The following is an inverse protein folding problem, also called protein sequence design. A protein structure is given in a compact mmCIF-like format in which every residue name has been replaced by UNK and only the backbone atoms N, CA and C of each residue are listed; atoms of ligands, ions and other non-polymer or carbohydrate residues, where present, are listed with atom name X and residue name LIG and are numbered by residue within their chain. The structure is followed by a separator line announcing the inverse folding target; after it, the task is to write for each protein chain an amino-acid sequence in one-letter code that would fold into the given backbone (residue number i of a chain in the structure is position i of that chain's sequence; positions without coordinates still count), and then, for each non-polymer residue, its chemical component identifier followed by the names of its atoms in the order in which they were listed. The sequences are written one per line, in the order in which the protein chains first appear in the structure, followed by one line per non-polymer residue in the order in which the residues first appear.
data_IF_009988103784
#
_entry.id   IF_009988103784
#
_cell.length_a   1.000
_cell.length_b   1.000
_cell.length_c   1.000
_cell.angle_alpha   90.00
_cell.angle_beta   90.00
_cell.angle_gamma   90.00
#
_symmetry.space_group_name_H-M   'P 1'
#
loop_
_entity.id
_entity.type
_entity.pdbx_description
1 polymer ?
#
# COMPACT_ATOMS: atom_id res chain seq x y z
N UNK A 1 53.76 41.71 -11.09
CA UNK A 1 52.52 40.60 -10.98
C UNK A 1 52.05 40.07 -12.05
N UNK A 2 51.59 38.57 -12.02
CA UNK A 2 51.11 37.87 -13.28
C UNK A 2 49.96 38.00 -13.58
N UNK A 3 49.60 38.73 -14.51
CA UNK A 3 48.01 38.96 -14.80
C UNK A 3 47.28 37.71 -15.29
N UNK A 4 48.05 36.41 -15.22
CA UNK A 4 47.44 35.39 -16.06
C UNK A 4 46.69 34.48 -14.77
N UNK A 5 46.49 34.77 -13.85
CA UNK A 5 46.01 33.91 -12.50
C UNK A 5 44.59 33.69 -12.71
N UNK A 6 43.51 34.52 -13.44
CA UNK A 6 42.44 34.75 -13.26
C UNK A 6 41.32 34.03 -14.01
N UNK A 7 41.81 32.86 -15.05
CA UNK A 7 41.53 32.12 -15.98
C UNK A 7 42.10 30.67 -15.34
N UNK A 8 42.23 29.87 -13.92
CA UNK A 8 42.12 28.95 -13.66
C UNK A 8 40.74 28.10 -13.68
N UNK A 9 40.73 26.86 -14.86
CA UNK A 9 40.12 25.70 -15.30
C UNK A 9 39.23 25.31 -14.01
N UNK A 10 40.51 24.58 -13.12
CA UNK A 10 40.24 24.28 -11.60
C UNK A 10 39.62 24.74 -11.01
N UNK A 11 38.83 26.31 -10.69
CA UNK A 11 37.97 27.16 -10.01
C UNK A 11 36.47 26.70 -10.31
N UNK A 12 36.31 26.90 -11.31
CA UNK A 12 35.12 26.53 -12.45
C UNK A 12 34.96 25.14 -12.32
N UNK A 13 35.66 24.17 -12.14
CA UNK A 13 35.35 22.93 -11.95
C UNK A 13 34.56 22.66 -10.57
N UNK A 14 35.13 22.95 -9.46
CA UNK A 14 35.48 23.53 -8.16
C UNK A 14 33.86 23.94 -7.55
N UNK A 15 33.57 25.12 -8.49
CA UNK A 15 32.51 25.45 -8.35
C UNK A 15 31.22 25.02 -8.69
N UNK A 16 31.16 24.46 -9.88
CA UNK A 16 29.89 23.38 -10.61
C UNK A 16 30.09 22.04 -9.65
N UNK A 17 31.24 21.68 -9.12
CA UNK A 17 30.81 20.38 -8.30
C UNK A 17 30.60 20.96 -7.06
N UNK A 18 30.73 21.79 -6.43
CA UNK A 18 29.78 22.48 -5.08
C UNK A 18 28.57 23.02 -5.17
N UNK A 19 28.04 23.44 -6.07
CA UNK A 19 26.56 23.63 -6.20
C UNK A 19 25.90 22.36 -6.33
N UNK A 20 26.55 21.44 -7.37
CA UNK A 20 26.14 19.81 -7.59
C UNK A 20 26.03 19.53 -5.74
N UNK A 21 26.95 19.22 -5.11
CA UNK A 21 26.52 19.09 -3.98
C UNK A 21 25.78 20.06 -2.49
N UNK A 22 25.51 20.90 -2.90
CA UNK A 22 24.72 21.89 -2.59
C UNK A 22 22.93 21.80 -3.17
N UNK A 23 23.00 21.55 -4.10
CA UNK A 23 21.58 20.93 -5.02
C UNK A 23 21.11 19.54 -3.95
N UNK A 24 22.10 18.75 -3.70
CA UNK A 24 21.82 17.47 -2.85
C UNK A 24 21.91 17.44 -1.12
N UNK A 25 22.30 18.72 -0.54
CA UNK A 25 22.30 18.77 0.13
C UNK A 25 20.89 19.82 0.97
N UNK A 26 20.66 20.81 -0.01
CA UNK A 26 19.02 21.74 -0.03
C UNK A 26 18.27 20.63 0.45
N UNK A 27 17.88 19.58 -0.17
CA UNK A 27 17.02 18.06 0.14
C UNK A 27 16.58 17.50 1.94
N UNK A 28 17.66 18.33 2.08
CA UNK A 28 17.75 17.50 3.68
C UNK A 28 17.96 19.28 4.56
N UNK A 29 18.12 20.46 3.87
CA UNK A 29 18.43 21.56 4.95
C UNK A 29 17.15 22.74 4.28
N UNK A 30 15.84 22.29 4.67
CA UNK A 30 15.01 23.59 5.17
C UNK A 30 15.11 24.99 5.73
N UNK A 31 15.78 25.91 4.64
CA UNK A 31 15.07 27.29 4.95
C UNK A 31 16.84 27.97 4.89
N UNK A 32 17.21 28.43 3.99
CA UNK A 32 17.65 30.35 3.87
C UNK A 32 18.18 30.39 2.55
N UNK A 33 17.53 31.10 1.91
CA UNK A 33 17.78 31.43 0.49
C UNK A 33 19.26 32.25 0.68
N UNK A 34 20.67 31.53 0.57
CA UNK A 34 21.77 32.47 0.23
C UNK A 34 21.84 32.90 -1.17
N UNK A 35 21.90 33.86 -1.41
CA UNK A 35 22.30 34.33 -2.81
C UNK A 35 23.64 33.53 -3.28
N UNK A 36 23.55 33.47 -4.65
CA UNK A 36 24.16 32.44 -5.33
C UNK A 36 25.61 33.10 -5.76
N UNK A 37 25.85 33.92 -5.71
CA UNK A 37 27.24 34.53 -6.01
C UNK A 37 27.93 35.74 -4.79
N UNK A 38 29.11 35.08 -4.06
CA UNK A 38 29.54 35.80 -3.24
C UNK A 38 29.80 37.16 -3.16
N UNK A 39 29.52 38.28 -2.37
CA UNK A 39 29.03 39.61 -2.88
C UNK A 39 30.52 39.95 -3.32
N UNK A 40 31.60 39.51 -2.40
CA UNK A 40 33.49 39.50 -3.03
C UNK A 40 33.58 39.15 -4.24
N UNK A 41 32.99 38.27 -5.05
CA UNK A 41 32.76 37.78 -6.25
C UNK A 41 32.65 38.68 -7.42
N UNK A 42 31.16 39.42 -7.21
CA UNK A 42 30.50 40.46 -7.76
C UNK A 42 31.29 41.88 -7.50
N UNK A 43 31.79 42.37 -6.42
CA UNK A 43 32.51 43.58 -5.84
C UNK A 43 33.68 43.52 -6.77
N UNK A 44 34.94 42.10 -7.22
CA UNK A 44 35.74 41.93 -8.06
C UNK A 44 35.88 42.31 -9.06
N UNK A 45 34.52 41.98 -9.95
CA UNK A 45 33.91 41.67 -11.36
C UNK A 45 33.89 43.29 -11.38
N UNK A 46 32.65 44.11 -10.61
CA UNK A 46 32.99 45.52 -10.85
C UNK A 46 34.07 46.42 -10.58
N UNK A 47 34.79 45.88 -9.56
CA UNK A 47 36.17 46.37 -9.84
C UNK A 47 37.77 46.05 -11.03
N UNK A 48 37.30 45.22 -11.65
CA UNK A 48 37.82 44.59 -12.97
C UNK A 48 36.97 45.70 -14.02
N UNK A 49 36.02 46.31 -13.97
CA UNK A 49 35.14 46.52 -14.94
C UNK A 49 35.22 48.05 -14.83
N UNK A 50 35.30 49.14 -13.83
CA UNK A 50 36.07 50.03 -13.75
C UNK A 50 37.17 50.04 -13.93
N UNK A 51 38.70 48.97 -13.60
CA UNK A 51 39.68 49.78 -13.83
C UNK A 51 39.71 48.95 -15.63
N UNK A 52 39.31 48.60 -16.14
CA UNK A 52 39.13 48.17 -17.64
C UNK A 52 38.73 49.59 -18.34
N UNK A 53 37.94 50.22 -17.84
CA UNK A 53 37.04 51.17 -18.37
C UNK A 53 38.45 52.36 -17.70
N UNK A 54 38.59 52.35 -17.36
CA UNK A 54 39.57 53.72 -16.62
C UNK A 54 41.02 53.39 -17.77
N UNK A 55 41.49 52.38 -18.18
CA UNK A 55 42.90 51.92 -18.62
C UNK A 55 42.14 51.96 -19.91
N UNK A 56 41.06 51.88 -20.72
CA UNK A 56 40.72 52.30 -21.81
C UNK A 56 40.24 53.80 -21.86
N UNK A 57 40.00 54.03 -21.08
CA UNK A 57 39.81 55.94 -21.05
C UNK A 57 41.13 56.61 -21.29
N UNK A 58 42.38 55.98 -20.82
CA UNK A 58 43.70 56.84 -20.63
C UNK A 58 43.97 56.49 -21.55
N UNK A 59 44.24 55.26 -22.20
CA UNK A 59 44.94 54.58 -23.18
C UNK A 59 44.86 54.82 -24.62
N UNK A 60 43.32 55.51 -24.93
CA UNK A 60 42.91 55.53 -26.22
C UNK A 60 42.70 54.24 -27.19
N UNK A 61 42.73 52.85 -26.25
CA UNK A 61 42.89 51.97 -27.03
C UNK A 61 41.64 51.10 -27.63
N UNK A 62 41.58 51.20 -29.00
CA UNK A 62 39.87 50.30 -29.21
C UNK A 62 40.33 48.74 -29.12
N UNK A 63 40.53 47.95 -27.69
CA UNK A 63 40.41 46.81 -28.22
C UNK A 63 39.98 46.21 -28.45
N UNK A 64 39.33 45.14 -29.33
CA UNK A 64 38.25 44.45 -29.64
C UNK A 64 38.30 43.12 -28.70
N UNK A 65 37.68 42.38 -28.15
CA UNK A 65 37.28 41.16 -27.58
C UNK A 65 36.75 40.47 -28.18
N UNK A 66 37.39 39.33 -29.11
CA UNK A 66 36.04 38.40 -29.72
C UNK A 66 35.97 37.26 -28.54
N UNK A 67 35.31 37.34 -27.76
CA UNK A 67 35.04 36.09 -26.69
C UNK A 67 34.37 35.06 -27.88
N UNK A 68 35.35 34.10 -27.90
CA UNK A 68 34.50 32.78 -28.40
C UNK A 68 33.05 32.35 -27.61
N UNK A 69 32.39 32.48 -28.16
CA UNK A 69 30.42 32.03 -27.47
C UNK A 69 31.56 30.62 -27.16
N UNK A 70 31.07 29.75 -26.45
CA UNK A 70 31.12 28.61 -25.83
C UNK A 70 30.00 27.66 -26.77
N UNK A 71 30.67 26.70 -27.69
CA UNK A 71 29.42 26.56 -28.16
C UNK A 71 27.78 25.81 -27.27
N UNK A 72 27.13 26.63 -27.93
CA UNK A 72 25.41 26.65 -27.26
C UNK A 72 25.23 25.33 -27.22
N UNK A 73 25.16 24.70 -26.07
CA UNK A 73 24.42 23.62 -25.49
C UNK A 73 23.13 23.68 -25.99
N UNK A 74 22.32 23.18 -27.69
CA UNK A 74 21.20 23.09 -28.27
C UNK A 74 19.63 23.03 -27.04
N UNK A 75 20.60 22.34 -25.59
CA UNK A 75 19.29 22.32 -24.85
C UNK A 75 19.87 22.78 -23.40
N UNK A 76 20.41 23.88 -22.96
CA UNK A 76 20.43 24.26 -22.04
C UNK A 76 19.61 25.28 -21.55
N UNK A 77 18.33 24.87 -21.09
CA UNK A 77 17.30 25.79 -20.15
C UNK A 77 18.34 26.31 -19.34
N UNK A 78 17.97 27.62 -18.83
CA UNK A 78 18.91 28.54 -17.79
C UNK A 78 18.88 28.01 -16.20
N UNK A 79 19.46 27.95 -15.57
CA UNK A 79 19.16 27.33 -13.97
C UNK A 79 17.83 28.16 -13.15
N UNK A 80 18.10 29.35 -13.78
CA UNK A 80 17.05 30.35 -13.28
C UNK A 80 15.18 29.87 -13.67
N UNK A 81 15.48 29.58 -14.72
CA UNK A 81 14.30 28.84 -15.45
C UNK A 81 13.02 27.56 -14.74
N UNK A 82 14.80 26.34 -15.01
CA UNK A 82 14.32 25.33 -14.37
C UNK A 82 14.10 25.33 -12.88
N UNK A 83 14.74 26.37 -12.03
CA UNK A 83 14.35 26.39 -10.72
C UNK A 83 12.57 26.99 -10.51
N UNK A 84 12.40 27.83 -11.07
CA UNK A 84 10.87 28.27 -11.52
C UNK A 84 9.84 27.21 -11.91
N UNK A 85 10.08 26.42 -12.55
CA UNK A 85 9.06 25.54 -13.51
C UNK A 85 9.08 24.36 -12.11
N UNK A 86 10.65 23.74 -11.39
CA UNK A 86 10.24 23.09 -10.40
C UNK A 86 9.86 23.15 -9.30
N UNK A 87 10.13 24.21 -9.07
CA UNK A 87 9.25 25.06 -7.75
C UNK A 87 7.75 24.68 -7.98
N UNK A 88 7.05 25.29 -8.73
CA UNK A 88 5.63 25.60 -9.06
C UNK A 88 5.04 23.77 -9.07
N UNK A 89 6.25 22.87 -9.77
CA UNK A 89 5.79 21.02 -10.14
C UNK A 89 5.92 20.80 -8.77
N UNK A 90 6.73 21.29 -7.81
CA UNK A 90 6.84 20.40 -6.26
C UNK A 90 6.09 21.59 -5.15
N UNK A 91 5.12 22.32 -5.31
CA UNK A 91 4.43 22.81 -4.63
C UNK A 91 3.30 22.27 -4.73
N UNK A 92 3.03 21.97 -6.42
CA UNK A 92 1.61 20.97 -6.83
C UNK A 92 1.55 20.07 -5.77
N UNK A 93 2.96 19.07 -6.10
CA UNK A 93 3.01 17.74 -5.61
C UNK A 93 3.04 17.72 -3.93
N UNK A 94 4.01 19.13 -3.06
CA UNK A 94 3.28 19.25 -1.67
C UNK A 94 1.96 19.19 -1.33
N UNK A 95 0.93 19.61 -2.16
CA UNK A 95 -0.39 20.07 -1.83
C UNK A 95 -0.64 18.24 -1.76
N UNK A 96 -0.62 17.61 -3.28
CA UNK A 96 -1.51 16.71 -3.24
C UNK A 96 -1.20 15.86 -2.40
N UNK A 97 0.60 15.51 -1.82
CA UNK A 97 0.62 14.58 -0.68
C UNK A 97 -0.10 15.07 0.32
N UNK A 98 -0.07 16.27 0.96
CA UNK A 98 -0.47 16.86 2.38
C UNK A 98 -1.67 16.56 1.99
N UNK A 99 -2.48 16.89 1.15
CA UNK A 99 -4.33 16.15 0.80
C UNK A 99 -4.27 14.83 0.90
N UNK A 100 -3.37 13.80 0.35
CA UNK A 100 -3.68 12.16 0.58
C UNK A 100 -3.32 11.97 1.85
N UNK A 101 -2.25 12.17 2.52
CA UNK A 101 -2.32 12.07 3.86
C UNK A 101 -3.42 12.55 4.74
N UNK A 102 -4.01 13.58 4.54
CA UNK A 102 -5.19 13.80 5.10
C UNK A 102 -6.53 12.73 4.72
N UNK A 103 -6.47 12.58 3.53
CA UNK A 103 -7.35 11.66 3.21
C UNK A 103 -7.49 10.41 3.74
N UNK A 104 -6.22 9.77 3.88
CA UNK A 104 -5.93 8.27 4.53
C UNK A 104 -5.80 8.32 5.68
N UNK A 105 -5.51 9.00 6.54
CA UNK A 105 -6.24 9.50 7.89
C UNK A 105 -7.34 9.62 8.36
N UNK A 106 -8.50 10.38 7.20
CA UNK A 106 -9.77 9.98 7.13
C UNK A 106 -10.09 8.89 7.46
N UNK A 107 -9.96 8.05 6.27
CA UNK A 107 -9.93 6.74 5.92
C UNK A 107 -9.83 5.77 7.22
N UNK A 108 -8.35 5.40 7.33
CA UNK A 108 -8.28 5.56 8.99
C UNK A 108 -9.34 5.43 10.15
N UNK A 109 -9.55 6.20 10.22
CA UNK A 109 -10.33 7.13 11.55
C UNK A 109 -11.82 6.39 11.11
N UNK A 110 -11.87 6.31 9.56
CA UNK A 110 -13.10 5.54 9.78
C UNK A 110 -13.50 4.34 9.56
N UNK A 111 -12.52 3.74 9.15
CA UNK A 111 -12.17 2.21 9.62
C UNK A 111 -12.28 1.65 10.95
N UNK A 112 -11.62 2.52 11.42
CA UNK A 112 -11.51 2.49 12.76
C UNK A 112 -12.76 2.16 13.81
N UNK A 113 -13.52 3.28 13.53
CA UNK A 113 -14.88 3.53 14.00
C UNK A 113 -15.91 2.41 13.55
N UNK A 114 -15.80 2.44 12.03
CA UNK A 114 -16.71 1.04 11.71
C UNK A 114 -16.11 -0.54 12.53
N UNK A 115 -15.02 -0.44 12.41
CA UNK A 115 -14.59 -1.81 12.97
C UNK A 115 -15.19 -2.03 14.30
N UNK A 116 -15.11 -0.54 15.67
CA UNK A 116 -15.76 -0.46 16.44
C UNK A 116 -17.45 -1.07 16.76
N UNK A 117 -18.15 -0.13 15.66
CA UNK A 117 -19.39 -0.15 15.63
C UNK A 117 -19.68 -1.68 15.85
N UNK A 118 -19.02 -2.56 15.01
CA UNK A 118 -19.24 -3.74 14.39
C UNK A 118 -19.02 -4.65 15.75
N UNK A 119 -18.10 -4.39 16.43
CA UNK A 119 -17.66 -5.26 18.03
C UNK A 119 -18.96 -4.80 18.91
N UNK A 120 -19.30 -3.53 19.06
CA UNK A 120 -20.43 -3.19 19.94
C UNK A 120 -21.41 -4.28 19.36
N UNK A 121 -21.62 -4.12 18.42
CA UNK A 121 -23.27 -4.44 17.97
C UNK A 121 -23.25 -6.35 18.04
N UNK A 122 -22.20 -6.62 17.72
CA UNK A 122 -21.73 -7.86 17.92
C UNK A 122 -22.26 -8.09 19.28
N UNK A 123 -21.52 -7.54 20.67
CA UNK A 123 -21.84 -7.84 22.36
C UNK A 123 -22.79 -7.38 22.15
N UNK A 124 -23.42 -6.26 22.18
CA UNK A 124 -25.33 -6.00 22.36
C UNK A 124 -25.86 -7.24 21.79
N UNK A 125 -25.74 -7.42 20.86
CA UNK A 125 -26.73 -8.81 20.56
C UNK A 125 -26.56 -10.08 21.16
N UNK A 126 -25.04 -10.49 21.53
CA UNK A 126 -24.80 -11.37 22.17
C UNK A 126 -25.20 -11.42 23.69
N UNK A 127 -25.54 -10.14 23.93
CA UNK A 127 -25.94 -9.95 25.47
C UNK A 127 -27.51 -9.69 25.40
N UNK A 128 -28.54 -9.59 24.50
CA UNK A 128 -29.42 -8.91 24.66
C UNK A 128 -30.78 -10.03 23.83
N UNK A 129 -30.08 -10.46 22.90
CA UNK A 129 -30.69 -11.85 22.17
C UNK A 129 -29.59 -13.23 22.92
N UNK A 130 -30.38 -14.47 23.18
CA UNK A 130 -29.88 -15.80 23.65
C UNK A 130 -30.53 -16.72 22.69
N UNK A 131 -31.04 -16.39 21.23
CA UNK A 131 -30.57 -17.41 20.63
C UNK A 131 -29.96 -16.32 19.41
N UNK A 132 -28.84 -15.46 19.29
CA UNK A 132 -28.55 -15.07 18.64
C UNK A 132 -27.07 -16.13 18.06
N UNK A 133 -26.88 -16.65 16.89
CA UNK A 133 -25.51 -17.38 16.84
C UNK A 133 -25.69 -18.44 17.95
N UNK A 134 -26.89 -19.00 18.92
CA UNK A 134 -26.72 -19.76 20.02
C UNK A 134 -26.60 -21.41 19.05
N UNK A 135 -26.21 -21.91 18.18
CA UNK A 135 -26.32 -23.24 17.85
C UNK A 135 -24.99 -24.39 17.80
N UNK A 136 -24.03 -23.55 18.82
CA UNK A 136 -22.85 -24.92 19.34
C UNK A 136 -22.65 -25.64 20.64
N UNK A 137 -22.54 -27.19 19.88
CA UNK A 137 -22.89 -28.01 21.17
C UNK A 137 -21.37 -27.89 21.86
N UNK A 138 -21.56 -27.13 22.75
CA UNK A 138 -20.23 -26.53 23.49
C UNK A 138 -19.69 -27.92 24.39
N UNK A 139 -18.42 -27.96 24.92
CA UNK A 139 -18.10 -29.53 26.19
C UNK A 139 -19.67 -29.19 27.30
N UNK A 140 -19.77 -28.05 27.92
CA UNK A 140 -21.08 -27.91 28.52
C UNK A 140 -22.23 -28.47 28.36
N UNK A 141 -22.51 -28.12 27.16
CA UNK A 141 -23.88 -28.98 26.78
C UNK A 141 -24.20 -30.66 26.76
N UNK A 142 -22.56 -30.95 26.35
CA UNK A 142 -22.60 -32.54 26.86
C UNK A 142 -22.51 -32.99 28.12
N UNK A 143 -21.69 -31.93 28.99
CA UNK A 143 -21.78 -32.53 30.18
C UNK A 143 -23.26 -32.51 30.96
N UNK A 144 -23.99 -31.32 30.75
CA UNK A 144 -25.80 -31.67 31.19
C UNK A 144 -26.20 -32.74 30.41
N UNK A 145 -26.19 -33.06 29.80
CA UNK A 145 -26.81 -34.84 29.11
C UNK A 145 -26.34 -35.47 29.23
N UNK A 146 -24.89 -35.55 29.89
CA UNK A 146 -24.01 -36.92 30.84
C UNK A 146 -24.62 -36.96 32.17
N UNK A 147 -25.81 -35.68 32.88
CA UNK A 147 -25.75 -35.35 33.78
C UNK A 147 -27.08 -36.56 34.33
N UNK A 148 -27.68 -35.78 33.05
CA UNK A 148 -29.34 -36.10 33.39
C UNK A 148 -29.68 -37.83 32.76
N UNK A 149 -28.85 -38.11 32.21
CA UNK A 149 -28.34 -39.43 31.57
C UNK A 149 -27.99 -40.34 33.10
N UNK A 150 -27.25 -39.68 33.82
CA UNK A 150 -27.38 -40.42 35.12
C UNK A 150 -28.22 -40.85 35.64
N UNK A 151 -29.24 -39.68 36.02
CA UNK A 151 -30.45 -39.44 37.14
C UNK A 151 -31.60 -39.91 36.21
N UNK A 152 -31.75 -40.74 35.36
CA UNK A 152 -32.46 -41.52 34.20
C UNK A 152 -33.21 -40.70 33.78
N UNK A 153 -33.45 -39.52 33.48
CA UNK A 153 -34.35 -38.36 33.42
C UNK A 153 -33.82 -38.27 31.25
N UNK A 154 -34.88 -37.86 30.65
CA UNK A 154 -34.80 -38.01 29.11
C UNK A 154 -33.37 -36.80 28.62
N UNK A 155 -33.09 -37.37 27.80
CA UNK A 155 -31.26 -37.38 27.39
C UNK A 155 -31.38 -37.11 26.17
N UNK A 156 -30.41 -35.92 25.55
CA UNK A 156 -30.54 -36.05 23.91
C UNK A 156 -29.15 -36.67 22.88
N UNK A 157 -28.72 -37.24 23.67
CA UNK A 157 -27.83 -38.39 22.94
C UNK A 157 -28.39 -39.52 22.39
N UNK A 158 -28.39 -40.11 21.49
CA UNK A 158 -27.59 -39.64 20.12
C UNK A 158 -28.68 -38.62 19.82
N UNK A 159 -27.97 -37.50 19.34
CA UNK A 159 -28.92 -36.73 18.71
C UNK A 159 -29.18 -37.37 16.97
N UNK A 160 -30.28 -36.82 16.38
CA UNK A 160 -31.18 -37.82 15.44
C UNK A 160 -30.85 -36.63 13.98
N UNK A 161 -30.25 -37.03 13.40
CA UNK A 161 -29.91 -36.08 11.77
C UNK A 161 -31.08 -34.80 11.41
N UNK A 162 -32.64 -35.31 11.76
CA UNK A 162 -33.21 -34.62 12.05
C UNK A 162 -33.25 -33.05 12.65
N UNK A 163 -32.95 -33.59 13.70
CA UNK A 163 -32.85 -31.90 15.08
C UNK A 163 -31.39 -31.58 14.53
N UNK A 164 -29.84 -32.55 14.04
CA UNK A 164 -29.29 -31.00 13.82
C UNK A 164 -29.09 -30.29 12.39
N UNK A 165 -30.12 -30.81 11.53
CA UNK A 165 -30.76 -30.20 10.91
C UNK A 165 -31.70 -29.14 10.94
N UNK A 166 -32.75 -29.09 11.69
CA UNK A 166 -33.85 -28.21 11.75
C UNK A 166 -33.15 -26.96 12.72
N UNK A 167 -32.34 -27.53 13.90
CA UNK A 167 -31.64 -26.11 14.40
C UNK A 167 -30.61 -26.35 14.22
N UNK A 168 -30.21 -26.40 13.13
CA UNK A 168 -28.73 -26.63 12.09
C UNK A 168 -27.64 -26.11 13.19
N UNK A 169 -27.45 -27.63 14.25
CA UNK A 169 -26.33 -27.49 15.12
C UNK A 169 -25.00 -28.09 14.56
N UNK A 170 -23.91 -27.32 15.12
CA UNK A 170 -22.69 -27.06 14.72
C UNK A 170 -21.71 -27.96 16.07
N UNK A 171 -21.00 -28.89 15.66
CA UNK A 171 -19.64 -28.66 16.72
C UNK A 171 -18.94 -27.90 16.31
N UNK A 172 -17.96 -27.34 17.48
CA UNK A 172 -17.61 -26.50 17.82
C UNK A 172 -16.03 -26.91 16.55
N UNK A 173 -15.58 -27.48 16.56
CA UNK A 173 -14.07 -28.24 15.88
C UNK A 173 -14.74 -28.89 14.76
N UNK A 174 -15.90 -29.01 14.19
CA UNK A 174 -16.64 -29.62 12.99
C UNK A 174 -16.29 -28.58 11.62
N UNK A 175 -16.82 -29.09 10.79
CA UNK A 175 -16.47 -28.31 9.45
C UNK A 175 -17.44 -27.09 8.92
N UNK A 176 -17.24 -26.36 7.77
CA UNK A 176 -17.30 -25.10 8.20
C UNK A 176 -18.66 -25.15 7.21
N UNK A 177 -19.78 -24.45 8.11
CA UNK A 177 -21.17 -24.40 7.41
C UNK A 177 -21.10 -23.52 5.81
N UNK A 178 -22.46 -23.90 4.85
CA UNK A 178 -22.45 -23.12 3.68
C UNK A 178 -22.27 -21.59 4.28
N UNK A 179 -23.16 -21.09 5.28
CA UNK A 179 -23.09 -19.84 5.64
C UNK A 179 -21.78 -19.03 5.73
N UNK A 180 -21.00 -19.48 6.87
CA UNK A 180 -19.56 -19.76 6.94
C UNK A 180 -18.62 -19.43 5.51
N UNK A 181 -18.89 -20.53 4.35
CA UNK A 181 -18.53 -20.55 3.51
C UNK A 181 -18.65 -19.28 2.79
N UNK A 182 -19.91 -18.91 2.59
CA UNK A 182 -19.95 -17.80 1.65
C UNK A 182 -19.66 -16.40 2.62
N UNK A 183 -19.48 -16.35 3.79
CA UNK A 183 -18.46 -15.29 4.39
C UNK A 183 -17.48 -15.04 3.42
N UNK A 184 -16.62 -16.32 3.96
CA UNK A 184 -15.71 -17.01 3.71
C UNK A 184 -15.21 -16.07 2.01
N UNK A 185 -15.73 -16.92 0.95
CA UNK A 185 -15.87 -16.54 -0.66
C UNK A 185 -16.07 -14.82 -0.83
N UNK A 186 -16.93 -14.45 0.71
CA UNK A 186 -17.03 -12.94 0.36
C UNK A 186 -15.74 -12.12 0.54
N UNK A 187 -14.84 -12.79 1.74
CA UNK A 187 -13.73 -12.32 2.10
C UNK A 187 -12.62 -12.66 0.98
N UNK A 188 -12.49 -13.76 0.45
CA UNK A 188 -12.00 -13.96 -0.32
C UNK A 188 -12.02 -13.12 -1.78
N UNK A 189 -12.94 -13.35 -2.63
CA UNK A 189 -13.30 -12.08 -3.59
C UNK A 189 -12.88 -10.85 -3.04
N UNK A 190 -13.04 -9.97 -2.11
CA UNK A 190 -12.14 -8.74 -1.56
C UNK A 190 -10.90 -8.95 -1.30
N UNK A 191 -10.07 -9.90 -1.12
CA UNK A 191 -8.98 -10.40 -1.00
C UNK A 191 -8.52 -10.16 -2.12
N UNK A 192 -8.85 -10.93 -3.88
CA UNK A 192 -8.58 -10.87 -4.56
C UNK A 192 -7.92 -9.56 -5.54
N UNK A 193 -9.60 -8.64 -4.70
CA UNK A 193 -9.54 -7.57 -5.74
C UNK A 193 -8.17 -6.68 -4.76
N UNK A 194 -7.96 -6.83 -3.85
CA UNK A 194 -6.67 -5.75 -3.00
C UNK A 194 -5.30 -6.09 -3.19
N UNK A 195 -5.04 -7.72 -3.85
CA UNK A 195 -4.32 -8.55 -4.50
C UNK A 195 -3.84 -7.86 -5.77
N UNK A 196 -4.88 -7.36 -6.50
CA UNK A 196 -4.80 -6.91 -7.95
C UNK A 196 -4.68 -5.74 -8.04
N UNK A 197 -4.88 -4.58 -6.86
CA UNK A 197 -4.35 -3.61 -6.97
C UNK A 197 -3.22 -3.21 -6.13
N UNK A 198 -2.68 -4.35 -5.19
CA UNK A 198 -1.31 -4.20 -4.36
C UNK A 198 -0.61 -4.63 -5.88
N UNK A 199 -0.72 -5.41 -6.75
CA UNK A 199 -0.12 -5.94 -8.11
C UNK A 199 0.01 -4.51 -9.13
N UNK A 200 -0.94 -3.92 -8.99
CA UNK A 200 -0.99 -2.88 -10.17
C UNK A 200 0.37 -1.87 -9.54
N UNK A 201 0.60 -1.68 -8.23
CA UNK A 201 0.90 -0.37 -7.71
C UNK A 201 2.42 -1.14 -7.62
N UNK A 202 2.75 -1.87 -7.62
CA UNK A 202 3.96 -3.24 -7.29
C UNK A 202 4.59 -2.68 -8.95
N UNK A 203 3.80 -2.82 -10.09
CA UNK A 203 4.01 -3.04 -11.24
C UNK A 203 4.26 -1.77 -11.51
N UNK A 204 3.41 -0.22 -11.43
CA UNK A 204 3.65 1.07 -11.29
C UNK A 204 4.94 1.46 -10.83
N UNK A 205 5.10 1.34 -9.90
CA UNK A 205 6.80 1.38 -8.81
C UNK A 205 8.22 1.09 -9.91
N UNK A 206 7.55 -0.34 -10.22
CA UNK A 206 8.18 -0.73 -10.79
C UNK A 206 9.03 -0.34 -12.69
N UNK A 207 7.89 0.44 -13.36
CA UNK A 207 8.21 1.22 -14.06
C UNK A 207 8.47 2.51 -14.19
N UNK A 208 7.98 3.05 -12.66
CA UNK A 208 8.46 4.10 -12.55
C UNK A 208 10.18 4.26 -12.49
N UNK A 209 10.79 3.11 -11.28
CA UNK A 209 11.94 2.63 -11.18
C UNK A 209 12.90 2.63 -12.58
N UNK A 210 12.27 2.05 -13.73
CA UNK A 210 12.60 1.89 -14.57
C UNK A 210 13.15 2.96 -15.93
N UNK A 211 11.74 3.67 -15.29
CA UNK A 211 11.89 5.26 -15.82
C UNK A 211 13.03 5.82 -15.69
N UNK A 212 13.11 6.01 -14.39
CA UNK A 212 14.21 6.50 -13.51
C UNK A 212 15.82 6.19 -14.33
N UNK A 213 15.68 4.48 -14.05
CA UNK A 213 17.34 4.17 -14.56
C UNK A 213 17.73 4.84 -16.47
N UNK A 214 16.52 4.50 -17.15
CA UNK A 214 16.63 5.46 -18.38
C UNK A 214 16.72 6.97 -18.55
N UNK A 215 16.33 7.32 -17.65
CA UNK A 215 16.73 8.84 -17.83
C UNK A 215 18.24 9.42 -17.03
N UNK A 216 18.63 8.20 -16.21
CA UNK A 216 19.88 8.60 -15.19
C UNK A 216 21.05 7.87 -17.00
N UNK A 217 20.42 6.99 -17.70
CA UNK A 217 21.63 6.70 -18.38
C UNK A 217 21.83 7.57 -19.69
N UNK A 218 20.66 7.99 -20.05
CA UNK A 218 20.77 9.06 -21.40
C UNK A 218 21.45 10.29 -20.26
N UNK A 219 21.01 11.02 -19.32
CA UNK A 219 21.83 11.58 -18.75
C UNK A 219 23.31 11.51 -18.28
N UNK A 220 23.96 10.20 -17.95
CA UNK A 220 25.22 10.18 -18.15
C UNK A 220 25.99 10.65 -20.29
N UNK A 221 25.03 9.60 -20.84
CA UNK A 221 25.45 10.01 -22.15
C UNK A 221 25.58 11.46 -22.55
N UNK A 222 24.88 12.53 -22.02
CA UNK A 222 25.25 13.73 -22.78
C UNK A 222 25.90 14.50 -21.88
N UNK A 223 26.57 13.78 -20.74
CA UNK A 223 28.13 14.33 -20.29
C UNK A 223 29.34 13.98 -20.80
N UNK A 224 29.45 13.56 -21.90
CA UNK A 224 30.83 13.01 -22.14
C UNK A 224 31.23 13.63 -23.60
N UNK A 225 30.42 15.05 -23.97
CA UNK A 225 30.97 16.01 -24.82
C UNK A 225 31.63 16.68 -23.93
N UNK A 226 32.80 16.54 -24.78
CA UNK A 226 34.24 16.87 -24.80
C UNK A 226 33.98 18.73 -25.61
N UNK A 227 33.78 19.83 -24.44
CA UNK A 227 34.04 21.16 -25.21
C UNK A 227 35.74 21.50 -25.63
N UNK A 228 35.45 22.05 -27.26
CA UNK A 228 37.05 22.43 -27.26
C UNK A 228 36.58 23.91 -27.57
N UNK A 229 37.45 24.87 -27.07
CA UNK A 229 37.23 26.21 -26.54
C UNK A 229 38.75 26.71 -27.53
N UNK A 230 38.80 27.22 -28.59
CA UNK A 230 39.70 27.92 -29.16
C UNK A 230 39.95 29.67 -28.96
N UNK A 231 40.63 30.08 -28.30
CA UNK A 231 40.82 31.58 -27.82
C UNK A 231 41.65 32.07 -28.71
N UNK A 232 41.14 33.16 -29.44
CA UNK A 232 42.09 33.72 -31.00
C UNK A 232 41.64 35.61 -30.49
N UNK A 233 43.15 36.02 -30.18
CA UNK A 233 43.09 37.44 -29.54
C UNK A 233 43.59 37.61 -30.33
N UNK A 234 43.20 39.02 -31.32
CA UNK A 234 43.36 40.13 -32.16
C UNK A 234 43.97 41.58 -31.83
N UNK A 235 45.02 41.90 -31.31
CA UNK A 235 44.75 43.13 -31.00
C UNK A 235 45.09 44.01 -32.76
N UNK A 236 44.25 45.52 -32.62
CA UNK A 236 44.28 46.09 -33.84
C UNK A 236 44.56 47.29 -33.37
N UNK A 237 45.53 48.12 -34.12
CA UNK A 237 45.93 49.73 -33.64
C UNK A 237 47.30 49.53 -34.12
N UNK A 238 47.86 50.88 -34.51
CA UNK A 238 49.35 51.42 -34.43
C UNK A 238 49.73 52.21 -33.16
N UNK A 239 50.68 51.86 -32.61
CA UNK A 239 51.32 53.13 -31.31
C UNK A 239 51.65 52.45 -30.68
N UNK A 240 52.72 53.15 -29.70
CA UNK A 240 53.69 52.28 -28.70
C UNK A 240 53.25 51.22 -28.02
N UNK A 241 51.90 51.29 -27.41
CA UNK A 241 51.23 50.44 -26.40
C UNK A 241 50.28 49.74 -26.87
N UNK A 242 49.97 49.97 -28.48
CA UNK A 242 49.56 48.57 -29.38
C UNK A 242 50.47 48.17 -29.78
N UNK A 243 52.03 48.34 -29.92
CA UNK A 243 53.07 47.84 -30.66
C UNK A 243 53.93 46.96 -29.15
N UNK A 244 53.89 47.33 -27.84
CA UNK A 244 54.17 46.52 -26.33
C UNK A 244 53.12 45.13 -26.43
N UNK A 245 51.73 45.60 -26.25
CA UNK A 245 51.17 44.64 -26.11
C UNK A 245 50.94 43.69 -27.97
N UNK A 246 51.22 44.34 -28.95
CA UNK A 246 51.37 42.78 -29.68
C UNK A 246 52.98 42.37 -29.20
N UNK A 247 53.62 42.95 -28.51
CA UNK A 247 54.79 41.87 -28.46
C UNK A 247 54.58 41.22 -27.15
N UNK A 248 54.03 41.77 -26.48
CA UNK A 248 53.86 41.07 -25.02
C UNK A 248 52.64 39.56 -25.36
N UNK A 249 51.95 39.97 -26.35
CA UNK A 249 50.76 38.83 -26.71
C UNK A 249 51.51 38.12 -28.01
N UNK A 250 53.11 38.50 -28.60
CA UNK A 250 53.27 38.27 -30.26
C UNK A 250 53.47 36.00 -30.03
N UNK A 251 52.77 35.52 -28.81
CA UNK A 251 53.04 34.60 -28.49
C UNK A 251 51.16 34.32 -29.44
N UNK A 252 50.87 33.73 -30.34
CA UNK A 252 50.23 33.05 -31.46
C UNK A 252 49.69 32.22 -30.08
N UNK A 253 48.66 32.28 -29.05
CA UNK A 253 48.27 31.49 -27.95
C UNK A 253 46.77 30.50 -28.41
N UNK A 254 47.56 29.68 -29.15
CA UNK A 254 46.43 28.80 -29.15
C UNK A 254 45.83 27.41 -28.46
N UNK A 255 45.70 28.42 -27.33
CA UNK A 255 45.22 27.56 -26.12
C UNK A 255 44.25 26.17 -26.19
N UNK A 256 44.46 25.08 -26.24
CA UNK A 256 43.00 24.06 -26.20
C UNK A 256 42.77 23.87 -25.01
N UNK A 257 41.65 24.42 -24.21
CA UNK A 257 41.35 24.28 -23.13
C UNK A 257 40.17 22.90 -23.26
N UNK A 258 40.66 21.66 -23.14
CA UNK A 258 39.74 20.50 -22.58
C UNK A 258 39.20 20.46 -21.58
N UNK A 259 38.10 20.91 -21.58
CA UNK A 259 37.43 20.29 -20.05
C UNK A 259 36.36 19.75 -20.33
N UNK A 260 36.91 18.71 -19.37
CA UNK A 260 35.95 17.12 -18.94
C UNK A 260 35.17 17.78 -17.71
N UNK A 261 33.90 18.16 -18.11
CA UNK A 261 32.67 18.04 -17.15
C UNK A 261 31.98 16.87 -16.57
N UNK A 262 32.22 15.97 -15.84
CA UNK A 262 31.67 14.91 -15.55
C UNK A 262 30.59 15.27 -14.54
N UNK A 263 29.47 14.86 -14.68
CA UNK A 263 28.04 15.00 -13.86
C UNK A 263 27.70 13.63 -13.00
N UNK A 264 28.33 12.95 -13.10
CA UNK A 264 28.12 11.37 -12.36
C UNK A 264 28.34 11.85 -11.07
N UNK A 265 28.94 12.85 -10.11
CA UNK A 265 28.25 13.40 -9.11
C UNK A 265 27.12 13.55 -9.25
N UNK A 266 26.60 13.91 -9.76
CA UNK A 266 25.25 14.69 -9.67
C UNK A 266 23.90 13.71 -9.68
N UNK A 267 24.18 13.36 -10.93
CA UNK A 267 23.87 11.69 -10.99
C UNK A 267 23.28 10.96 -9.42
N UNK A 268 22.18 11.32 -8.95
CA UNK A 268 22.15 9.92 -7.73
C UNK A 268 21.94 9.06 -8.07
N UNK A 269 23.35 8.18 -7.74
CA UNK A 269 23.78 6.59 -7.92
C UNK A 269 22.32 5.93 -8.07
N UNK A 270 21.38 5.85 -9.24
CA UNK A 270 19.93 5.14 -9.39
C UNK A 270 20.53 4.16 -7.64
N UNK A 271 19.45 3.91 -6.89
CA UNK A 271 18.99 3.13 -5.53
C UNK A 271 20.16 1.64 -6.00
N UNK A 272 21.05 1.02 -5.09
CA UNK A 272 21.40 -0.15 -6.11
C UNK A 272 20.63 -1.31 -6.09
N UNK A 273 20.20 -1.58 -7.41
CA UNK A 273 19.05 -2.55 -8.01
C UNK A 273 18.69 -3.49 -6.58
N UNK A 274 17.47 -3.27 -6.26
CA UNK A 274 16.65 -4.28 -5.12
C UNK A 274 17.14 -4.97 -5.61
N UNK A 275 17.46 -6.35 -4.39
CA UNK A 275 17.54 -7.58 -4.42
C UNK A 275 15.99 -7.80 -4.85
N UNK A 276 15.68 -7.74 -5.90
CA UNK A 276 14.09 -8.60 -5.80
C UNK A 276 13.64 -9.86 -5.24
N UNK A 277 14.65 -10.77 -5.44
CA UNK A 277 14.52 -12.05 -4.78
C UNK A 277 14.21 -11.95 -3.64
N UNK A 278 15.32 -11.57 -2.81
CA UNK A 278 15.44 -11.30 -1.45
C UNK A 278 13.85 -10.81 -0.65
N UNK A 279 13.74 -9.29 -1.61
CA UNK A 279 12.61 -8.45 -1.16
C UNK A 279 11.45 -9.51 -1.07
N UNK A 280 11.36 -10.01 -2.40
CA UNK A 280 9.86 -11.18 -2.39
C UNK A 280 9.72 -12.06 -1.24
N UNK A 281 11.20 -13.16 -1.21
CA UNK A 281 11.18 -14.14 -0.35
C UNK A 281 11.09 -13.64 1.10
N UNK A 282 11.59 -12.33 1.73
CA UNK A 282 12.22 -12.06 2.96
C UNK A 282 10.21 -11.18 3.61
N UNK A 283 10.25 -10.73 2.34
CA UNK A 283 8.80 -9.59 2.62
C UNK A 283 7.11 -9.67 2.16
N UNK A 284 7.56 -10.33 0.95
CA UNK A 284 6.26 -10.30 -0.06
C UNK A 284 6.01 -11.78 0.57
N UNK A 285 6.45 -12.92 0.03
CA UNK A 285 5.94 -14.17 0.73
C UNK A 285 5.32 -14.27 2.21
N UNK A 286 5.87 -14.16 3.16
CA UNK A 286 5.47 -14.51 4.11
C UNK A 286 4.27 -13.05 5.18
N UNK A 287 3.95 -11.90 4.24
CA UNK A 287 2.54 -11.64 4.06
C UNK A 287 1.63 -12.14 4.05
N UNK A 288 2.05 -12.50 2.69
CA UNK A 288 0.85 -13.08 1.40
C UNK A 288 0.62 -14.32 1.94
N UNK A 289 1.20 -14.90 2.46
CA UNK A 289 1.10 -16.21 3.01
C UNK A 289 0.34 -15.85 4.64
N UNK A 290 0.41 -15.08 5.42
CA UNK A 290 -0.48 -14.57 6.50
C UNK A 290 -1.46 -13.87 6.05
N UNK A 291 -1.75 -12.92 4.92
CA UNK A 291 -2.85 -12.56 4.34
C UNK A 291 -3.55 -13.81 3.73
N UNK A 292 -3.54 -14.54 3.20
CA UNK A 292 -3.80 -16.26 2.79
C UNK A 292 -4.54 -16.63 3.81
N UNK A 293 -3.48 -17.16 4.94
CA UNK A 293 -3.97 -17.35 6.35
C UNK A 293 -5.11 -17.12 6.98
N UNK A 294 -5.12 -15.90 6.84
CA UNK A 294 -6.49 -15.04 7.83
C UNK A 294 -7.21 -15.06 7.05
N UNK A 295 -7.80 -15.21 5.98
CA UNK A 295 -8.73 -15.28 4.84
C UNK A 295 -9.54 -16.59 4.98
N UNK A 296 -8.49 -17.76 4.68
CA UNK A 296 -9.00 -19.26 4.75
C UNK A 296 -9.79 -19.60 6.45
N UNK A 297 -8.80 -18.47 7.51
CA UNK A 297 -8.72 -19.46 8.93
C UNK A 297 -10.02 -18.17 9.30
N UNK A 298 -10.47 -17.81 8.56
CA UNK A 298 -11.36 -16.22 9.20
C UNK A 298 -12.93 -17.15 9.92
N UNK A 299 -13.21 -17.95 9.70
CA UNK A 299 -13.89 -18.67 10.43
C UNK A 299 -13.94 -19.92 11.99
N UNK A 300 -12.62 -20.14 11.72
CA UNK A 300 -12.70 -20.25 12.93
C UNK A 300 -12.29 -19.39 13.76
N UNK A 301 -11.23 -18.11 13.43
CA UNK A 301 -10.97 -16.81 14.38
C UNK A 301 -12.49 -16.66 14.84
N UNK A 302 -13.64 -16.55 13.96
CA UNK A 302 -14.93 -16.53 14.50
C UNK A 302 -15.52 -17.35 15.85
N UNK A 303 -15.21 -18.24 15.15
CA UNK A 303 -15.97 -19.39 16.21
C UNK A 303 -15.23 -19.62 17.29
N UNK A 304 -13.79 -18.88 17.46
CA UNK A 304 -13.15 -18.56 18.89
C UNK A 304 -13.64 -17.97 19.29
N UNK A 305 -13.51 -16.79 18.89
CA UNK A 305 -14.10 -15.23 19.62
C UNK A 305 -15.52 -15.55 20.12
N UNK A 306 -16.49 -16.17 19.38
CA UNK A 306 -17.27 -15.99 20.29
C UNK A 306 -17.16 -17.80 21.19
N UNK A 307 -16.83 -18.65 21.07
CA UNK A 307 -16.98 -19.90 21.69
C UNK A 307 -16.14 -19.68 23.59
N UNK A 308 -14.85 -18.91 23.23
CA UNK A 308 -13.84 -18.56 24.11
C UNK A 308 -13.96 -17.23 24.62
N UNK A 309 -13.83 -16.25 24.09
CA UNK A 309 -13.59 -14.89 24.11
C UNK A 309 -14.55 -14.79 24.75
N UNK A 310 -15.63 -14.46 24.32
CA UNK A 310 -16.96 -13.88 24.98
C UNK A 310 -17.52 -15.08 25.63
N UNK A 311 -16.94 -16.70 25.94
CA UNK A 311 -17.28 -17.09 27.23
C UNK A 311 -16.62 -16.81 28.16
N UNK A 312 -15.50 -16.03 28.01
CA UNK A 312 -14.46 -15.58 29.32
C UNK A 312 -15.34 -14.73 29.94
N UNK A 313 -15.82 -13.34 28.98
CA UNK A 313 -15.64 -11.71 29.30
C UNK A 313 -17.24 -11.85 29.70
N UNK A 314 -18.08 -13.01 29.51
CA UNK A 314 -19.34 -12.71 30.00
C UNK A 314 -20.08 -14.71 30.01
N UNK A 315 -19.17 -14.83 31.29
CA UNK A 315 -19.72 -16.34 31.48
C UNK A 315 -20.67 -16.72 32.12
N UNK A 316 -21.99 -15.70 32.94
CA UNK A 316 -23.15 -16.02 33.18
C UNK A 316 -24.13 -16.23 32.06
N UNK A 317 -23.84 -15.61 31.23
CA UNK A 317 -24.46 -15.12 30.01
C UNK A 317 -24.38 -16.36 28.94
N UNK A 318 -23.13 -16.88 28.96
CA UNK A 318 -22.53 -18.00 28.01
C UNK A 318 -23.08 -18.86 28.39
N UNK A 319 -23.05 -19.55 29.39
CA UNK A 319 -23.90 -20.72 30.68
C UNK A 319 -25.45 -20.30 30.47
N UNK A 320 -25.97 -19.33 30.50
CA UNK A 320 -27.57 -19.35 29.93
C UNK A 320 -27.97 -19.51 28.78
N UNK A 321 -27.17 -19.36 28.10
CA UNK A 321 -27.48 -19.65 26.70
C UNK A 321 -27.33 -20.83 26.31
N UNK A 322 -26.02 -21.42 26.94
CA UNK A 322 -26.07 -23.12 26.77
C UNK A 322 -27.44 -23.90 27.14
N UNK A 323 -28.10 -23.24 28.14
CA UNK A 323 -29.32 -24.25 29.33
C UNK A 323 -30.28 -23.75 28.29
N UNK A 324 -30.57 -22.64 27.33
CA UNK A 324 -31.65 -22.47 26.75
C UNK A 324 -31.39 -23.11 25.43
N UNK A 325 -30.15 -23.00 24.54
CA UNK A 325 -30.19 -24.31 23.35
C UNK A 325 -30.42 -25.59 23.63
N UNK A 326 -30.00 -26.20 25.29
CA UNK A 326 -30.52 -27.58 25.65
C UNK A 326 -31.72 -27.67 26.25
N UNK A 327 -32.20 -26.94 26.27
CA UNK A 327 -33.88 -26.96 26.54
C UNK A 327 -34.72 -26.72 25.70
N UNK A 328 -34.61 -26.11 25.07
CA UNK A 328 -34.95 -25.73 23.36
C UNK A 328 -34.87 -27.14 22.16
N UNK A 329 -33.80 -28.40 22.48
CA UNK A 329 -33.42 -29.24 21.72
C UNK A 329 -34.51 -30.67 22.50
N UNK A 330 -34.59 -30.33 23.64
CA UNK A 330 -35.07 -31.13 24.74
C UNK A 330 -36.84 -31.14 24.93
N UNK A 331 -37.18 -29.82 24.72
CA UNK A 331 -38.73 -29.67 24.34
C UNK A 331 -39.25 -29.85 22.87
N UNK A 332 -38.04 -29.91 21.94
CA UNK A 332 -38.56 -29.78 20.43
C UNK A 332 -38.69 -31.61 20.24
N UNK A 333 -37.74 -32.85 21.00
CA UNK A 333 -37.53 -33.58 21.14
C UNK A 333 -38.93 -34.09 21.69
N UNK A 334 -38.87 -33.81 22.67
CA UNK A 334 -40.61 -34.53 23.17
C UNK A 334 -41.97 -34.02 22.63
N UNK A 335 -41.98 -32.97 22.11
CA UNK A 335 -43.09 -32.49 21.54
C UNK A 335 -42.76 -33.70 19.99
N UNK A 336 -41.83 -33.94 19.09
CA UNK A 336 -41.92 -34.93 18.64
C UNK A 336 -42.03 -35.95 18.69
N UNK A 337 -41.78 -36.77 19.61
CA UNK A 337 -42.00 -37.93 20.06
C UNK A 337 -43.62 -37.53 20.04
N UNK A 338 -44.60 -36.88 21.27
CA UNK A 338 -45.45 -37.14 21.39
C UNK A 338 -46.19 -37.12 19.97
N UNK A 339 -45.76 -36.28 19.06
CA UNK A 339 -46.85 -35.90 17.52
C UNK A 339 -46.62 -37.60 17.01
N UNK A 340 -45.23 -37.92 17.01
CA UNK A 340 -44.93 -39.24 16.30
C UNK A 340 -45.94 -40.58 16.83
N UNK A 341 -46.59 -40.52 18.53
CA UNK A 341 -47.35 -41.26 19.18
C UNK A 341 -48.68 -41.19 19.01
N UNK A 342 -49.46 -39.45 18.96
CA UNK A 342 -50.12 -39.57 17.97
C UNK A 342 -50.59 -40.19 16.87
N UNK A 343 -49.56 -39.88 15.53
CA UNK A 343 -49.39 -40.02 14.62
C UNK A 343 -49.81 -41.78 14.52
N UNK A 344 -49.35 -42.43 15.24
CA UNK A 344 -49.63 -44.19 15.21
C UNK A 344 -50.52 -44.63 15.70
N UNK A 345 -51.35 -43.88 16.88
CA UNK A 345 -52.37 -44.32 17.39
C UNK A 345 -53.41 -43.89 16.00
N UNK A 346 -53.23 -42.92 15.02
CA UNK A 346 -54.19 -42.48 14.15
C UNK A 346 -54.25 -43.44 13.35
N UNK A 347 -52.88 -44.11 12.69
CA UNK A 347 -52.84 -45.17 12.15
C UNK A 347 -53.55 -46.21 12.01
N UNK A 348 -52.96 -47.02 13.21
CA UNK A 348 -53.97 -47.98 14.22
C UNK A 348 -55.57 -48.12 13.92
N UNK A 349 -56.07 -46.71 14.26
CA UNK A 349 -57.59 -46.55 14.81
C UNK A 349 -57.83 -46.99 12.90
N UNK A 350 -57.18 -46.28 11.99
CA UNK A 350 -57.66 -45.81 10.61
C UNK A 350 -57.85 -47.94 9.63
N UNK A 351 -56.87 -48.50 9.86
CA UNK A 351 -56.43 -49.83 9.83
C UNK A 351 -57.44 -50.63 10.41
N UNK A 352 -58.20 -50.05 11.92
CA UNK A 352 -59.29 -51.47 12.63
C UNK A 352 -60.64 -51.08 11.83
N UNK A 353 -60.74 -49.40 11.69
CA UNK A 353 -62.08 -48.66 10.97
C UNK A 353 -61.90 -49.74 9.22
N UNK A 354 -61.08 -50.08 8.56
CA UNK A 354 -60.32 -50.18 6.61
C UNK A 354 -60.78 -52.34 7.49
N UNK A 355 -60.43 -52.42 8.45
CA UNK A 355 -60.37 -53.76 8.69
C UNK A 355 -61.94 -54.46 9.31
N UNK A 356 -62.79 -53.40 9.77
CA UNK A 356 -64.39 -53.39 10.03
C UNK A 356 -65.40 -53.32 9.05
N UNK A 357 -64.60 -52.77 8.30
CA UNK A 357 -65.42 -52.13 6.82
C UNK A 357 -65.28 -53.46 5.96
N UNK A 358 -64.08 -54.06 5.96
CA UNK A 358 -63.95 -55.24 4.41
C UNK A 358 -64.82 -56.89 5.45
N UNK A 359 -64.50 -56.27 6.38
CA UNK A 359 -65.21 -57.34 7.30
C UNK A 359 -67.05 -57.30 6.90
N UNK A 360 -67.33 -56.45 7.37
CA UNK A 360 -68.80 -56.36 6.79
C UNK A 360 -69.15 -56.58 5.43
N UNK A 361 -68.44 -55.97 3.98
CA UNK A 361 -68.67 -56.14 2.78
C UNK A 361 -68.43 -57.43 2.29
N UNK A 362 -67.44 -58.84 3.47
CA UNK A 362 -67.45 -60.10 3.06
C UNK A 362 -69.02 -60.97 4.39
N UNK A 363 -69.37 -60.34 5.22
CA UNK A 363 -70.99 -60.84 5.42
C UNK A 363 -71.84 -60.49 4.59
N UNK A 364 -71.73 -59.18 3.88
CA UNK A 364 -72.97 -59.21 3.01
C UNK A 364 -72.98 -59.42 1.61
N UNK A 365 -71.65 -60.38 1.28
CA UNK A 365 -71.17 -60.80 0.26
C UNK A 365 -72.05 -62.31 -0.13
N UNK A 366 -71.77 -63.02 1.24
CA UNK A 366 -71.86 -64.27 1.83
C UNK A 366 -73.21 -64.24 1.76
N UNK A 367 -74.01 -63.31 2.69
CA UNK A 367 -75.65 -63.53 2.85
C UNK A 367 -76.18 -63.34 1.41
N UNK A 368 -75.53 -62.66 0.07
CA UNK A 368 -76.24 -62.52 -0.97
C UNK A 368 -75.79 -63.95 -1.54
N UNK A 369 -74.97 -65.20 -1.60
CA UNK A 369 -75.01 -66.10 -2.22
C UNK A 369 -75.54 -67.47 -1.50
N UNK A 370 -76.04 -66.86 -0.20
CA UNK A 370 -77.43 -68.08 0.73
C UNK A 370 -78.55 -67.91 -0.03
N UNK A 371 -78.89 -66.88 -0.71
CA UNK A 371 -79.94 -66.35 -1.17
C UNK A 371 -80.15 -67.08 -2.93
#
# INVERSE_FOLDING_TARGET
MNSLTLCKPDRFKKMSLKYCELGQAQDAARGTHESLFSSELDSEMRGLENISKTVKHQLHLNLHFVAVEAPELEQGYSVNQLQTEMKHDLEYYKIILATFDKMFTFLIIMFTYFVFKNCVLIIMNYLNDIEYKNYFTTPYFWHIDSKRRREGKVFLWPLRKEEIKFNNLISPFGLPRSDEIRKMTKAFVRWIVLLFVVIAIVMLDYYYNRMLEIVIEHGKMLSEQTSYSHLNIKVDGEGVVANLLKEILNFNYTGYLKEELTNEKCLKNASSKPDWIYNFRSLFLPVFLILLLMVFFNFVVQRFVFLVVMGIIFPYRSKARIIHLYNKLLLARINMDKLNEAKKIEESKKKIEEKKENKKKIEEKNNLKDK
#
